data_IF_266458415145
#
_entry.id   IF_266458415145
#
_cell.length_a   1.000
_cell.length_b   1.000
_cell.length_c   1.000
_cell.angle_alpha   90.00
_cell.angle_beta   90.00
_cell.angle_gamma   90.00
#
_symmetry.space_group_name_H-M   'P 1'
#
loop_
_entity.id
_entity.type
_entity.pdbx_description
1 polymer ?
#
# COMPACT_ATOMS: atom_id res chain seq x y z
N UNK A 1 28.00 -13.15 -4.97
CA UNK A 1 27.35 -12.01 -4.66
C UNK A 1 25.95 -11.99 -3.83
N UNK A 2 25.63 -11.96 -2.97
CA UNK A 2 24.57 -12.10 -2.50
C UNK A 2 23.34 -10.92 -2.94
N UNK A 3 22.20 -12.20 -3.46
CA UNK A 3 21.22 -11.51 -4.34
C UNK A 3 20.18 -10.72 -2.75
N UNK A 4 20.44 -9.89 -2.75
CA UNK A 4 19.82 -8.77 -1.66
C UNK A 4 18.06 -9.15 -2.66
N UNK A 5 17.57 -9.89 -3.08
CA UNK A 5 16.13 -9.60 -3.25
C UNK A 5 15.65 -9.03 -1.80
N UNK A 6 15.31 -7.87 -2.46
CA UNK A 6 14.43 -6.93 -1.48
C UNK A 6 13.11 -7.59 -1.42
N UNK A 7 12.51 -7.79 -0.10
CA UNK A 7 11.65 -8.92 0.03
C UNK A 7 10.74 -7.51 -0.07
N UNK A 8 9.43 -8.31 -1.32
CA UNK A 8 8.16 -7.66 -1.20
C UNK A 8 7.81 -7.08 -0.11
N UNK A 9 7.22 -5.69 0.35
CA UNK A 9 6.57 -5.27 1.12
C UNK A 9 4.95 -5.24 1.36
N UNK A 10 4.44 -5.46 1.80
CA UNK A 10 3.03 -5.56 2.02
C UNK A 10 2.71 -4.32 2.04
N UNK A 11 1.39 -4.13 1.75
CA UNK A 11 0.68 -2.25 1.17
C UNK A 11 -0.90 -2.58 0.88
N UNK A 12 -1.23 -1.41 0.99
CA UNK A 12 -2.92 -1.11 0.80
C UNK A 12 -2.85 -0.25 -0.55
N UNK A 13 -3.25 -0.75 -1.57
CA UNK A 13 -3.64 0.51 -2.54
C UNK A 13 -5.17 1.15 -0.99
N UNK A 14 -5.68 2.45 -1.39
CA UNK A 14 -6.60 2.86 -0.77
C UNK A 14 -7.63 3.95 -1.19
N UNK A 15 -8.78 3.62 -1.15
CA UNK A 15 -9.34 5.16 -2.03
C UNK A 15 -9.85 5.88 -0.68
N UNK A 16 -10.18 7.15 -1.09
CA UNK A 16 -10.51 7.84 -0.12
C UNK A 16 -11.98 8.18 -0.27
N UNK A 17 -12.67 9.01 0.53
CA UNK A 17 -14.54 9.01 0.25
C UNK A 17 -14.42 10.68 0.02
N UNK A 18 -13.02 11.11 0.02
CA UNK A 18 -13.29 13.10 -0.73
C UNK A 18 -11.74 13.22 -1.12
N UNK A 19 -11.55 13.29 -2.05
CA UNK A 19 -9.68 13.84 -2.77
C UNK A 19 -9.22 14.43 -1.15
N UNK A 20 -7.96 14.34 -1.75
CA UNK A 20 -6.51 14.90 -0.83
C UNK A 20 -7.34 16.22 -0.42
N UNK A 21 -6.76 17.02 0.61
CA UNK A 21 -6.82 18.59 0.56
C UNK A 21 -5.91 18.70 1.72
N UNK A 22 -5.75 19.82 2.11
CA UNK A 22 -4.48 20.65 3.19
C UNK A 22 -4.72 20.13 4.27
N UNK A 23 -5.40 19.35 4.46
CA UNK A 23 -6.26 18.94 6.11
C UNK A 23 -5.75 17.57 6.26
N UNK A 24 -5.13 16.97 5.27
CA UNK A 24 -4.94 15.57 5.31
C UNK A 24 -3.07 15.51 5.25
N UNK A 25 -2.96 16.35 6.66
CA UNK A 25 -1.20 16.91 6.37
C UNK A 25 -0.49 15.61 6.43
N UNK A 26 -0.67 14.45 6.83
CA UNK A 26 -0.11 13.26 7.18
C UNK A 26 0.11 12.40 5.85
N UNK A 27 -1.07 12.35 4.87
CA UNK A 27 -1.21 11.97 3.30
C UNK A 27 -0.27 12.84 2.49
N UNK A 28 0.24 14.27 2.70
CA UNK A 28 0.56 15.50 2.41
C UNK A 28 1.86 14.94 2.63
N UNK A 29 2.63 14.74 3.53
CA UNK A 29 3.33 14.87 4.67
C UNK A 29 4.00 13.30 3.87
N UNK A 30 3.36 12.30 3.06
CA UNK A 30 3.81 11.01 2.37
C UNK A 30 3.82 10.14 4.19
N UNK A 31 2.81 10.18 4.95
CA UNK A 31 2.78 9.28 6.02
C UNK A 31 1.57 8.81 6.31
N UNK A 32 1.13 7.41 6.91
CA UNK A 32 -0.13 7.08 7.17
C UNK A 32 0.18 7.19 8.71
N UNK A 33 -1.10 7.70 9.40
CA UNK A 33 -0.50 7.50 10.75
C UNK A 33 -1.86 7.45 11.35
N UNK A 34 -2.32 6.38 12.73
CA UNK A 34 -3.37 5.68 12.80
C UNK A 34 -4.21 6.74 13.82
N UNK A 35 -5.51 6.58 14.59
CA UNK A 35 -5.79 6.89 15.41
C UNK A 35 -5.49 8.05 16.60
N UNK A 36 -4.15 6.96 16.83
CA UNK A 36 -3.33 7.52 18.24
C UNK A 36 -1.98 7.69 17.90
N UNK A 37 -1.89 8.54 16.52
CA UNK A 37 -0.62 9.08 16.00
C UNK A 37 0.64 8.18 15.81
N UNK A 38 0.09 6.64 16.06
CA UNK A 38 1.25 5.83 15.94
C UNK A 38 1.71 5.64 14.27
N UNK A 39 2.82 5.94 13.49
CA UNK A 39 3.37 5.61 12.43
C UNK A 39 2.74 4.02 11.78
N UNK A 40 2.18 4.04 10.85
CA UNK A 40 1.45 3.24 10.16
C UNK A 40 2.51 2.50 8.77
N UNK A 41 2.71 3.69 7.98
CA UNK A 41 3.35 3.10 6.98
C UNK A 41 3.71 4.98 6.00
N UNK A 42 4.20 4.66 4.93
CA UNK A 42 4.83 5.22 3.92
C UNK A 42 3.39 5.61 3.02
N UNK A 43 3.11 6.64 2.52
CA UNK A 43 1.94 7.28 1.23
C UNK A 43 2.42 7.53 -0.17
N UNK A 44 2.27 6.93 -1.05
CA UNK A 44 2.70 7.50 -2.29
C UNK A 44 0.73 7.89 -2.84
N UNK A 45 1.07 8.94 -2.97
CA UNK A 45 0.05 9.72 -3.54
C UNK A 45 -0.36 9.49 -5.23
N UNK A 46 -1.64 9.40 -5.78
CA UNK A 46 -1.75 9.11 -7.12
C UNK A 46 -1.50 10.41 -7.68
N UNK A 47 -0.64 10.68 -8.81
CA UNK A 47 -0.76 11.72 -9.61
C UNK A 47 -1.56 12.08 -10.68
N UNK A 48 -2.47 11.71 -10.35
CA UNK A 48 -3.78 12.35 -11.21
C UNK A 48 -4.45 13.33 -10.59
N UNK A 49 -4.25 14.43 -10.59
CA UNK A 49 -5.40 15.11 -9.37
C UNK A 49 -6.62 15.53 -10.14
N UNK A 50 -7.86 15.42 -8.84
CA UNK A 50 -7.65 15.58 -8.03
C UNK A 50 -6.85 14.33 -7.35
N UNK A 51 -6.68 14.09 -6.44
CA UNK A 51 -5.91 12.62 -5.86
C UNK A 51 -6.81 12.19 -4.84
N UNK A 52 -8.29 11.00 -5.66
CA UNK A 52 -8.94 10.01 -4.45
C UNK A 52 -8.30 8.87 -3.77
N UNK A 53 -6.53 8.30 -4.53
CA UNK A 53 -6.24 7.37 -4.09
C UNK A 53 -4.91 7.00 -3.20
N UNK A 54 -4.39 6.64 -3.02
CA UNK A 54 -2.80 6.19 -2.82
C UNK A 54 -2.89 5.18 -2.10
N UNK A 55 -1.12 4.96 -2.24
CA UNK A 55 -1.03 3.45 -2.32
C UNK A 55 -0.15 3.84 -0.62
N UNK A 56 -0.37 2.21 0.49
CA UNK A 56 0.01 2.48 2.04
C UNK A 56 1.16 1.52 1.98
N UNK A 57 2.41 2.20 1.85
CA UNK A 57 3.71 0.92 2.23
C UNK A 57 3.60 0.86 3.31
N UNK A 58 3.58 -0.38 4.44
CA UNK A 58 3.42 -0.68 5.52
C UNK A 58 4.76 -1.02 6.39
N UNK A 59 5.10 -0.15 7.41
CA UNK A 59 6.52 -0.79 7.60
C UNK A 59 6.54 -1.96 8.57
N UNK A 60 7.51 -2.95 8.33
CA UNK A 60 8.00 -4.07 8.24
C UNK A 60 7.38 -4.44 10.08
N UNK A 61 7.45 -3.54 11.19
CA UNK A 61 6.90 -3.58 12.18
C UNK A 61 5.75 -3.66 12.84
N UNK A 62 4.73 -3.16 11.57
CA UNK A 62 3.54 -2.98 11.79
C UNK A 62 3.04 -4.16 11.24
N UNK A 63 1.78 -5.17 12.44
CA UNK A 63 1.13 -5.98 11.55
C UNK A 63 -0.59 -5.65 10.82
N UNK A 64 -0.19 -6.89 9.89
CA UNK A 64 -1.45 -6.12 8.99
C UNK A 64 -3.10 -6.49 9.63
N UNK A 65 -3.54 -6.46 10.74
CA UNK A 65 -4.49 -6.49 11.68
C UNK A 65 -4.49 -5.17 11.95
N UNK A 66 -3.66 -4.53 12.47
CA UNK A 66 -3.33 -3.16 12.38
C UNK A 66 -3.88 -2.24 12.20
N UNK A 67 -3.17 -2.67 10.65
CA UNK A 67 -3.50 -1.62 9.37
C UNK A 67 -4.97 -1.76 8.94
N UNK A 68 -5.40 -3.22 8.43
CA UNK A 68 -6.63 -3.03 8.86
C UNK A 68 -7.35 -2.15 9.43
N UNK A 69 -7.93 -2.57 10.86
CA UNK A 69 -8.24 -1.61 11.95
C UNK A 69 -7.98 -0.33 11.88
N UNK A 70 -7.38 0.41 11.58
CA UNK A 70 -6.64 1.88 11.10
C UNK A 70 -7.62 2.27 9.79
N UNK A 71 -7.25 1.48 8.91
CA UNK A 71 -8.09 2.11 7.62
C UNK A 71 -9.66 1.55 8.13
N UNK A 72 -10.19 0.91 8.58
CA UNK A 72 -11.49 0.78 9.05
C UNK A 72 -12.34 1.77 9.99
N UNK A 73 -11.45 2.21 10.87
CA UNK A 73 -11.86 3.28 11.66
C UNK A 73 -11.46 5.05 10.90
N UNK A 74 -10.74 4.99 10.15
CA UNK A 74 -10.43 6.21 9.19
C UNK A 74 -11.78 6.54 8.44
N UNK A 75 -12.39 7.49 8.74
CA UNK A 75 -13.70 8.38 8.08
C UNK A 75 -13.31 9.03 6.96
N UNK A 76 -12.02 9.57 6.45
CA UNK A 76 -11.33 9.65 5.13
C UNK A 76 -11.31 8.50 4.32
N UNK A 77 -11.51 7.44 4.42
CA UNK A 77 -11.47 6.03 3.80
C UNK A 77 -12.64 5.58 3.30
N UNK A 78 -12.62 5.21 2.08
CA UNK A 78 -13.86 4.58 1.65
C UNK A 78 -14.08 3.41 1.98
N UNK A 79 -15.08 2.80 2.78
CA UNK A 79 -15.18 1.40 3.75
C UNK A 79 -14.77 0.08 3.31
N UNK A 80 -15.02 0.43 1.88
CA UNK A 80 -15.10 -1.19 0.79
C UNK A 80 -13.91 -1.00 -0.22
N UNK A 81 -13.32 0.06 -0.62
CA UNK A 81 -11.92 0.32 -1.48
C UNK A 81 -10.53 0.05 -0.73
N UNK A 82 -10.29 -1.10 -0.74
CA UNK A 82 -8.96 -1.07 -0.29
C UNK A 82 -8.73 -2.93 -0.48
N UNK A 83 -7.27 -2.82 -1.26
CA UNK A 83 -6.80 -3.93 -2.20
C UNK A 83 -5.56 -4.02 -1.47
N UNK A 84 -5.11 -5.07 -0.71
CA UNK A 84 -4.07 -5.80 -0.39
C UNK A 84 -3.14 -5.37 -1.58
N UNK A 85 -1.85 -5.08 -1.48
CA UNK A 85 -0.71 -5.29 -2.80
C UNK A 85 0.47 -5.64 -2.37
N UNK A 86 1.28 -6.48 -3.16
CA UNK A 86 2.55 -6.56 -2.93
C UNK A 86 3.53 -5.39 -3.42
N UNK A 87 4.33 -4.68 -2.79
CA UNK A 87 5.11 -3.53 -3.31
C UNK A 87 6.61 -3.80 -3.89
N UNK A 88 7.24 -3.63 -4.63
CA UNK A 88 8.35 -3.76 -5.05
C UNK A 88 9.20 -2.24 -5.11
N UNK A 89 10.59 -2.38 -5.13
CA UNK A 89 10.91 -0.95 -6.09
C UNK A 89 10.62 -1.44 -7.28
N UNK A 90 10.97 -0.07 -8.10
CA UNK A 90 11.12 -0.39 -9.63
C UNK A 90 11.60 -0.91 -10.53
N UNK A 91 13.51 -1.20 -9.78
CA UNK A 91 14.52 -1.92 -10.20
C UNK A 91 14.26 -3.58 -10.11
N UNK A 92 13.60 -3.91 -9.20
CA UNK A 92 13.53 -5.47 -8.40
C UNK A 92 13.00 -6.13 -9.80
N UNK A 93 13.09 -6.83 -9.88
CA UNK A 93 12.98 -8.46 -10.96
C UNK A 93 11.30 -8.65 -9.90
N UNK A 94 10.29 -9.08 -10.42
CA UNK A 94 9.17 -8.91 -9.78
C UNK A 94 9.17 -10.40 -10.02
N UNK A 95 8.69 -11.64 -9.06
CA UNK A 95 9.04 -13.33 -8.56
C UNK A 95 8.08 -13.54 -9.41
N UNK A 96 8.25 -14.28 -10.58
CA UNK A 96 6.98 -15.46 -11.12
C UNK A 96 5.49 -15.72 -10.62
N UNK A 97 4.75 -15.47 -10.29
CA UNK A 97 3.47 -15.49 -9.94
C UNK A 97 2.86 -14.09 -9.59
N UNK A 98 3.71 -13.21 -9.45
CA UNK A 98 3.11 -11.62 -8.86
C UNK A 98 2.64 -10.94 -9.87
N UNK A 99 3.00 -11.36 -11.27
CA UNK A 99 2.78 -10.81 -12.41
C UNK A 99 1.58 -11.62 -13.64
N UNK A 100 0.28 -12.04 -13.00
CA UNK A 100 -0.72 -12.44 -14.01
C UNK A 100 -2.17 -12.57 -13.43
N UNK A 101 -2.33 -12.33 -11.96
CA UNK A 101 -3.02 -12.02 -10.81
C UNK A 101 -3.66 -10.95 -10.34
N UNK A 102 -2.66 -9.71 -10.56
CA UNK A 102 -2.83 -8.41 -9.86
C UNK A 102 -2.97 -7.17 -11.11
N UNK A 103 -3.42 -6.17 -10.90
CA UNK A 103 -3.13 -4.47 -11.52
C UNK A 103 -2.24 -4.22 -10.73
N UNK A 104 -1.55 -3.63 -11.57
CA UNK A 104 0.13 -2.70 -11.49
C UNK A 104 -0.55 -1.40 -10.97
N UNK A 105 0.08 -0.69 -9.88
CA UNK A 105 0.35 0.61 -9.50
C UNK A 105 1.66 0.90 -9.76
N UNK A 106 2.27 1.81 -10.88
CA UNK A 106 3.41 2.67 -11.23
C UNK A 106 3.25 4.08 -10.93
N UNK A 107 3.56 4.48 -9.53
CA UNK A 107 3.67 5.67 -8.82
C UNK A 107 5.00 5.67 -7.98
N UNK A 108 5.65 6.71 -7.93
CA UNK A 108 7.10 7.24 -7.04
C UNK A 108 8.01 6.33 -7.85
N UNK A 109 8.90 5.61 -6.72
CA UNK A 109 10.10 4.51 -7.02
C UNK A 109 9.72 3.22 -6.51
N UNK A 110 8.44 3.35 -6.77
CA UNK A 110 7.12 1.53 -6.44
C UNK A 110 6.62 1.36 -7.27
N UNK A 111 6.92 -0.14 -7.75
CA UNK A 111 5.52 -0.84 -8.47
C UNK A 111 4.72 -1.69 -7.58
N UNK A 112 3.55 -1.26 -7.42
CA UNK A 112 2.98 -2.46 -6.23
C UNK A 112 1.68 -3.30 -7.36
N UNK A 113 1.41 -4.13 -6.40
CA UNK A 113 0.17 -5.52 -7.19
C UNK A 113 -0.76 -6.08 -6.71
N UNK A 114 -1.67 -5.75 -7.17
CA UNK A 114 -2.89 -5.26 -6.37
C UNK A 114 -3.99 -6.80 -6.28
N UNK A 115 -3.63 -7.65 -5.17
CA UNK A 115 -4.27 -8.78 -5.05
C UNK A 115 -5.94 -8.69 -4.79
N UNK A 116 -6.75 -9.73 -5.19
CA UNK A 116 -8.24 -9.61 -4.83
C UNK A 116 -8.69 -9.91 -3.28
N UNK A 117 -7.44 -10.76 -2.42
CA UNK A 117 -7.41 -10.68 -1.00
C UNK A 117 -5.81 -10.53 -0.49
N UNK A 118 -5.86 -10.28 0.42
CA UNK A 118 -4.58 -9.76 1.86
C UNK A 118 -3.76 -11.67 1.51
N UNK A 119 -5.09 -12.50 1.49
CA UNK A 119 -4.28 -13.76 1.64
C UNK A 119 -3.79 -14.66 0.47
N UNK A 120 -4.26 -13.91 -0.65
CA UNK A 120 -3.21 -14.12 -1.89
C UNK A 120 -2.26 -13.23 -1.87
N UNK A 121 -2.57 -11.88 -1.24
CA UNK A 121 -0.55 -10.89 -1.16
C UNK A 121 0.16 -11.61 -0.86
N UNK A 122 -0.40 -12.64 0.53
CA UNK A 122 0.73 -13.26 1.55
C UNK A 122 0.71 -14.18 0.89
N UNK A 123 0.43 -15.12 0.18
CA UNK A 123 0.54 -16.52 -0.29
C UNK A 123 1.27 -16.16 -1.54
N UNK A 124 1.49 -15.05 -1.98
CA UNK A 124 2.35 -15.14 -3.37
C UNK A 124 3.75 -14.53 -2.89
N UNK A 125 3.52 -13.56 -1.62
CA UNK A 125 5.29 -13.41 -0.80
C UNK A 125 5.98 -14.46 -0.64
N UNK A 126 5.05 -15.59 -0.07
CA UNK A 126 5.65 -16.83 0.47
C UNK A 126 6.45 -17.84 -0.45
N UNK A 127 5.69 -17.63 -1.62
CA UNK A 127 6.46 -18.44 -3.40
C UNK A 127 7.63 -17.69 -3.97
N UNK A 128 7.97 -16.84 -3.37
CA UNK A 128 9.40 -16.19 -3.76
C UNK A 128 10.34 -16.02 -3.01
#
# INVERSE_FOLDING_TARGET
>A
MANSAHPAQLGFLVELTRPVCDDDKDLLARRYVDIYDNLVGEVILEEQRPTHRFLLVVLDSVVAMHVEGALQNDHRMASRARRAVLTYTRDTEVPPGVLRDGDPWPAGDHVAYAFPSEQQAILSQRKS
#
